data_IF_044523288801
#
_entry.id   IF_044523288801
#
_cell.length_a   1.000
_cell.length_b   1.000
_cell.length_c   1.000
_cell.angle_alpha   90.00
_cell.angle_beta   90.00
_cell.angle_gamma   90.00
#
_symmetry.space_group_name_H-M   'P 1'
#
loop_
_entity.id
_entity.type
_entity.pdbx_description
1 polymer ?
#
# COMPACT_ATOMS: atom_id res chain seq x y z
N UNK A 1 23.21 2.04 -0.91
CA UNK A 1 22.04 1.57 -2.07
C UNK A 1 21.97 -0.30 -1.29
N UNK A 2 21.21 -0.37 -0.25
CA UNK A 2 20.85 -1.40 0.12
C UNK A 2 20.09 -2.05 -0.63
N UNK A 3 20.54 -3.67 -1.30
CA UNK A 3 19.86 -4.11 -2.23
C UNK A 3 19.10 -5.18 -1.45
N UNK A 4 17.89 -4.38 -1.90
CA UNK A 4 16.57 -5.63 -0.74
C UNK A 4 16.97 -7.26 -1.37
N UNK A 5 17.08 -7.55 -0.15
CA UNK A 5 17.44 -9.35 -0.22
C UNK A 5 15.87 -10.15 -1.57
N UNK A 6 16.28 -10.27 -3.12
CA UNK A 6 15.01 -10.75 -3.74
C UNK A 6 14.63 -12.09 -3.12
N UNK A 7 13.32 -12.11 -3.12
CA UNK A 7 12.95 -13.57 -2.58
C UNK A 7 12.78 -14.75 -3.74
N UNK A 8 14.34 -15.34 -2.91
CA UNK A 8 14.33 -16.73 -3.66
C UNK A 8 15.34 -16.51 -4.62
N UNK A 9 15.70 -17.86 -5.25
CA UNK A 9 16.07 -18.00 -6.88
C UNK A 9 15.79 -17.82 -8.01
N UNK A 10 14.34 -18.07 -7.95
CA UNK A 10 14.18 -17.11 -9.42
C UNK A 10 13.80 -16.12 -9.30
N UNK A 11 13.45 -15.16 -8.50
CA UNK A 11 13.47 -13.83 -8.69
C UNK A 11 14.53 -13.11 -8.64
N UNK A 12 15.81 -13.87 -8.35
CA UNK A 12 17.37 -13.53 -8.44
C UNK A 12 17.90 -13.55 -9.63
N UNK A 13 17.38 -14.85 -10.21
CA UNK A 13 17.26 -14.84 -11.55
C UNK A 13 16.74 -14.52 -12.83
N UNK A 14 15.72 -13.81 -12.88
CA UNK A 14 14.65 -13.25 -13.39
C UNK A 14 15.26 -11.71 -13.18
N UNK A 15 16.03 -10.86 -12.35
CA UNK A 15 16.51 -9.77 -11.48
C UNK A 15 17.93 -9.70 -12.59
N UNK A 16 18.70 -10.97 -12.63
CA UNK A 16 19.87 -10.88 -13.23
C UNK A 16 19.71 -10.59 -14.94
N UNK A 17 19.09 -11.42 -15.13
CA UNK A 17 18.26 -11.74 -17.26
C UNK A 17 17.89 -10.11 -16.97
N UNK A 18 16.80 -9.48 -16.35
CA UNK A 18 16.27 -7.81 -16.82
C UNK A 18 17.60 -7.04 -16.40
N UNK A 19 18.69 -6.92 -16.01
CA UNK A 19 19.52 -6.34 -15.32
C UNK A 19 20.67 -6.18 -16.62
N UNK A 20 21.07 -7.41 -17.14
CA UNK A 20 21.76 -7.98 -18.13
C UNK A 20 21.24 -7.54 -19.52
N UNK A 21 20.19 -7.37 -19.96
CA UNK A 21 19.21 -7.27 -21.20
C UNK A 21 18.93 -5.79 -21.15
N UNK A 22 19.14 -5.09 -20.42
CA UNK A 22 18.49 -3.65 -20.14
C UNK A 22 19.26 -2.69 -20.80
N UNK A 23 20.49 -3.01 -21.32
CA UNK A 23 21.38 -2.34 -21.93
C UNK A 23 21.40 -2.29 -23.31
N UNK A 24 20.55 -3.75 -24.14
CA UNK A 24 20.63 -4.33 -25.30
C UNK A 24 19.34 -4.51 -26.06
N UNK A 25 17.96 -3.26 -25.29
CA UNK A 25 16.78 -2.86 -25.52
C UNK A 25 16.50 -1.56 -25.85
N UNK A 26 15.32 -1.47 -26.45
CA UNK A 26 14.77 -0.24 -26.89
C UNK A 26 14.33 0.64 -25.00
N UNK A 27 14.39 2.04 -25.37
CA UNK A 27 13.86 2.55 -24.30
C UNK A 27 12.38 2.05 -23.25
N UNK A 28 11.24 1.94 -23.94
CA UNK A 28 10.16 1.16 -23.47
C UNK A 28 10.30 -0.24 -22.89
N UNK A 29 11.06 -0.88 -23.46
CA UNK A 29 11.56 -2.54 -22.98
C UNK A 29 12.27 -1.91 -21.45
N UNK A 30 13.80 -1.47 -21.87
CA UNK A 30 14.12 -1.03 -20.73
C UNK A 30 13.55 -0.12 -19.45
N UNK A 31 12.45 -0.02 -19.42
CA UNK A 31 11.49 0.84 -18.42
C UNK A 31 10.95 -0.53 -18.21
N UNK A 32 10.51 -1.20 -18.99
CA UNK A 32 9.61 -2.23 -18.24
C UNK A 32 10.52 -3.39 -17.68
N UNK A 33 11.40 -3.56 -18.15
CA UNK A 33 12.85 -4.24 -16.96
C UNK A 33 12.70 -3.75 -15.81
N UNK A 34 12.96 -2.07 -15.42
CA UNK A 34 13.21 -1.60 -14.36
C UNK A 34 11.91 -1.67 -13.40
N UNK A 35 10.35 -1.60 -13.93
CA UNK A 35 9.65 -1.95 -13.41
C UNK A 35 9.44 -3.36 -12.82
N UNK A 36 9.36 -4.67 -13.45
CA UNK A 36 9.75 -5.65 -12.76
C UNK A 36 10.95 -5.92 -11.71
N UNK A 37 12.17 -5.11 -12.18
CA UNK A 37 13.16 -4.89 -11.29
C UNK A 37 12.85 -4.70 -9.42
N UNK A 38 11.77 -3.67 -10.02
CA UNK A 38 11.23 -2.40 -8.45
C UNK A 38 10.59 -3.27 -7.58
N UNK A 39 9.21 -4.29 -8.55
CA UNK A 39 8.77 -5.31 -8.09
C UNK A 39 9.24 -6.41 -6.97
N UNK A 40 10.20 -7.30 -8.03
CA UNK A 40 11.19 -8.17 -7.58
C UNK A 40 11.29 -7.98 -5.82
N UNK A 41 12.15 -6.40 -5.84
CA UNK A 41 12.93 -6.08 -4.68
C UNK A 41 12.09 -5.33 -3.91
N UNK A 42 10.63 -5.47 -4.23
CA UNK A 42 9.48 -4.98 -2.99
C UNK A 42 8.82 -6.02 -1.77
N UNK A 43 8.72 -5.11 -0.71
CA UNK A 43 7.57 -6.27 -0.02
C UNK A 43 6.55 -7.01 -0.34
N UNK A 44 6.20 -8.10 -0.21
CA UNK A 44 5.32 -8.84 -0.15
C UNK A 44 4.18 -8.16 -0.12
N UNK A 45 2.88 -8.21 -1.20
CA UNK A 45 1.19 -7.31 -1.15
C UNK A 45 0.46 -8.49 -0.54
N UNK A 46 -0.18 -7.54 0.23
CA UNK A 46 -1.44 -8.67 0.63
C UNK A 46 -2.36 -7.71 0.70
N UNK A 47 -3.29 -7.76 -0.33
CA UNK A 47 -4.54 -6.88 -0.21
C UNK A 47 -6.01 -7.92 0.25
N UNK A 48 -6.74 -6.96 1.17
CA UNK A 48 -7.55 -7.75 1.77
C UNK A 48 -8.95 -7.31 1.06
N UNK A 49 -9.37 -8.08 1.09
CA UNK A 49 -10.67 -7.65 0.01
C UNK A 49 -12.04 -8.16 0.77
N UNK A 50 -13.63 -8.05 0.62
CA UNK A 50 -14.01 -8.60 1.34
C UNK A 50 -15.19 -7.48 0.92
N UNK A 51 -17.04 -8.08 1.49
CA UNK A 51 -18.11 -6.98 1.25
C UNK A 51 -17.80 -5.79 2.39
N UNK A 52 -18.31 -4.67 2.46
CA UNK A 52 -18.78 -3.94 3.48
C UNK A 52 -18.97 -4.02 5.06
N UNK A 53 -18.63 -4.17 5.82
CA UNK A 53 -18.99 -4.72 7.26
C UNK A 53 -18.52 -6.04 7.82
N UNK A 54 -17.53 -6.67 6.74
CA UNK A 54 -17.37 -8.32 6.99
C UNK A 54 -16.30 -8.24 7.89
N UNK A 55 -15.45 -7.31 8.08
CA UNK A 55 -14.22 -7.61 9.68
C UNK A 55 -13.22 -7.45 8.66
N UNK A 56 -12.82 -6.93 7.39
CA UNK A 56 -11.44 -6.34 6.69
C UNK A 56 -10.57 -5.25 8.13
N UNK A 57 -11.44 -4.53 8.45
CA UNK A 57 -10.45 -3.42 9.48
C UNK A 57 -10.08 -4.75 10.34
N UNK A 58 -10.61 -5.38 10.46
CA UNK A 58 -10.35 -6.15 12.21
C UNK A 58 -9.12 -7.10 11.63
N UNK A 59 -8.97 -7.89 10.46
CA UNK A 59 -8.20 -9.07 9.42
C UNK A 59 -6.73 -8.39 9.49
N UNK A 60 -7.04 -6.88 8.97
CA UNK A 60 -5.80 -5.90 8.89
C UNK A 60 -5.21 -5.68 9.67
N UNK A 61 -5.72 -4.85 11.18
CA UNK A 61 -5.41 -4.64 12.15
C UNK A 61 -4.38 -5.97 12.72
N UNK A 62 -5.59 -7.29 12.69
CA UNK A 62 -5.06 -8.62 13.35
C UNK A 62 -3.42 -8.98 12.60
N UNK A 63 -3.58 -8.57 11.05
CA UNK A 63 -2.64 -9.09 10.32
C UNK A 63 -0.73 -7.61 11.04
N UNK A 64 -1.45 -6.94 11.09
CA UNK A 64 -0.57 -5.89 11.67
C UNK A 64 -0.28 -6.35 13.20
N UNK A 65 -1.09 -6.99 13.87
CA UNK A 65 -0.65 -6.49 15.15
C UNK A 65 -0.86 -5.46 15.97
N UNK A 66 -1.34 -4.24 15.49
CA UNK A 66 -2.20 -3.14 15.53
C UNK A 66 -3.41 -2.34 15.33
N UNK A 67 -3.83 -1.48 15.81
CA UNK A 67 -5.02 -1.13 15.79
C UNK A 67 -4.66 0.37 15.04
N UNK A 68 -4.61 0.25 14.00
CA UNK A 68 -4.44 1.01 12.83
C UNK A 68 -5.15 1.63 12.21
N UNK A 69 -6.00 0.65 11.61
CA UNK A 69 -7.08 0.48 10.23
C UNK A 69 -8.13 0.79 11.12
N UNK A 70 -8.92 2.23 10.60
CA UNK A 70 -10.20 2.24 11.37
C UNK A 70 -11.30 1.43 11.22
N UNK A 71 -12.45 0.79 12.01
CA UNK A 71 -13.13 -0.28 12.17
C UNK A 71 -14.31 -0.16 11.87
N UNK A 72 -14.55 1.65 11.89
CA UNK A 72 -15.96 2.27 11.70
C UNK A 72 -16.00 2.28 10.51
N UNK A 73 -17.24 2.46 9.70
CA UNK A 73 -17.15 2.62 8.06
C UNK A 73 -17.38 4.12 7.77
N UNK A 74 -16.32 4.51 7.69
CA UNK A 74 -15.74 6.21 7.79
C UNK A 74 -15.13 6.37 5.96
N UNK A 75 -14.69 7.49 5.99
CA UNK A 75 -13.94 8.12 5.14
C UNK A 75 -12.83 7.22 3.88
N UNK A 76 -12.52 6.52 5.19
CA UNK A 76 -10.68 5.67 4.79
C UNK A 76 -11.14 4.21 4.27
N UNK A 77 -12.52 3.98 4.60
CA UNK A 77 -13.15 2.71 3.97
C UNK A 77 -13.15 2.46 2.87
N UNK A 78 -13.78 4.39 2.34
CA UNK A 78 -13.88 3.76 0.94
C UNK A 78 -12.66 4.47 0.08
N UNK A 79 -11.38 4.58 0.42
CA UNK A 79 -10.27 4.55 -0.12
C UNK A 79 -9.58 3.51 -0.22
N UNK A 80 -8.60 2.87 -0.75
CA UNK A 80 -7.24 1.83 -0.41
C UNK A 80 -6.68 2.32 0.34
N UNK A 81 -6.02 1.86 1.11
CA UNK A 81 -5.18 2.29 2.62
C UNK A 81 -4.16 0.74 2.01
N UNK A 82 -2.98 1.31 2.05
CA UNK A 82 -1.21 1.29 2.00
C UNK A 82 -0.58 0.86 3.15
N UNK A 83 -0.43 -0.28 4.42
CA UNK A 83 0.46 -0.45 5.58
C UNK A 83 1.20 -0.72 5.30
N UNK A 84 2.82 0.22 5.38
CA UNK A 84 4.38 -0.41 4.39
C UNK A 84 4.55 -0.27 5.69
N UNK A 85 5.93 -0.11 6.12
CA UNK A 85 7.30 -0.08 6.89
C UNK A 85 8.05 1.09 6.46
N UNK A 86 7.69 2.17 7.61
CA UNK A 86 8.79 3.28 7.82
C UNK A 86 9.65 3.23 9.10
N UNK A 87 10.80 3.81 9.14
CA UNK A 87 11.60 4.49 10.19
C UNK A 87 10.35 5.02 11.16
N UNK A 88 9.40 6.26 10.80
CA UNK A 88 8.85 7.05 11.69
C UNK A 88 7.52 6.63 11.21
N UNK A 89 6.55 6.82 12.36
CA UNK A 89 4.98 6.90 11.65
C UNK A 89 4.57 7.51 10.99
N UNK A 90 3.87 7.61 9.88
CA UNK A 90 3.62 8.95 9.16
C UNK A 90 2.27 8.22 8.01
N UNK A 91 1.14 9.22 8.45
CA UNK A 91 0.08 8.82 7.33
C UNK A 91 0.27 10.29 5.94
N UNK A 92 0.74 9.54 4.60
CA UNK A 92 0.47 10.09 3.43
C UNK A 92 -0.82 9.75 2.63
N UNK A 93 -1.27 11.10 2.40
CA UNK A 93 -2.72 10.72 1.24
C UNK A 93 -1.79 11.46 0.19
N UNK A 94 -2.05 9.88 -0.72
CA UNK A 94 -1.61 10.56 -2.37
C UNK A 94 -2.92 10.99 -2.97
N UNK A 95 -2.49 12.27 -3.74
CA UNK A 95 -3.78 12.83 -4.16
C UNK A 95 -4.06 12.20 -5.62
N UNK A 96 -4.74 12.11 -6.83
CA UNK A 96 -4.77 11.48 -8.35
C UNK A 96 -3.79 12.52 -9.02
N UNK A 97 -3.28 14.03 -8.46
CA UNK A 97 -2.46 14.57 -9.24
C UNK A 97 -1.12 14.10 -8.83
N UNK A 98 -0.45 13.27 -8.21
CA UNK A 98 0.31 13.48 -7.60
C UNK A 98 0.99 14.22 -6.62
N UNK A 99 0.51 14.50 -6.09
CA UNK A 99 0.61 15.27 -4.60
C UNK A 99 0.28 14.55 -3.13
N UNK A 100 1.13 15.30 -2.10
CA UNK A 100 1.04 14.04 -1.21
C UNK A 100 0.58 15.52 -0.01
N UNK A 101 -0.41 14.67 0.68
CA UNK A 101 -0.63 15.50 2.49
C UNK A 101 -0.35 14.79 3.64
N UNK A 102 0.75 15.46 4.46
CA UNK A 102 0.85 14.81 5.29
C UNK A 102 -0.20 14.68 6.66
N UNK A 103 -0.91 13.56 7.09
CA UNK A 103 -1.86 13.45 8.00
C UNK A 103 -1.05 13.50 9.12
N UNK A 104 -1.64 13.82 10.61
CA UNK A 104 -1.33 13.23 11.90
C UNK A 104 -2.33 11.88 12.05
N UNK A 105 -2.08 10.85 13.04
CA UNK A 105 -2.72 9.88 13.72
C UNK A 105 -3.92 10.86 14.50
N UNK A 106 -5.05 9.92 14.66
CA UNK A 106 -6.21 10.35 15.65
C UNK A 106 -5.79 10.46 17.03
N UNK A 107 -6.18 11.02 18.41
CA UNK A 107 -5.88 10.47 19.40
C UNK A 107 -5.60 9.06 19.80
N UNK A 108 -6.42 8.12 18.91
CA UNK A 108 -6.45 6.29 19.37
C UNK A 108 -4.89 5.76 18.50
N UNK A 109 -4.09 6.81 18.06
CA UNK A 109 -3.25 6.32 16.85
C UNK A 109 -3.63 5.16 16.00
N UNK A 110 -4.93 5.61 15.20
CA UNK A 110 -5.89 5.23 14.01
C UNK A 110 -5.46 6.29 12.99
N UNK A 111 -5.48 5.68 11.69
CA UNK A 111 -5.99 6.59 10.90
C UNK A 111 -7.41 7.12 10.85
N UNK A 112 -7.06 8.74 10.99
CA UNK A 112 -8.41 9.25 11.04
C UNK A 112 -9.84 8.81 9.86
N UNK A 113 -10.94 8.58 10.98
CA UNK A 113 -12.11 8.55 9.67
C UNK A 113 -12.57 9.61 8.81
N UNK A 114 -11.91 11.34 9.21
CA UNK A 114 -12.24 12.17 8.31
C UNK A 114 -11.13 12.78 7.68
N UNK A 115 -10.83 13.06 6.68
CA UNK A 115 -9.30 13.10 6.34
C UNK A 115 -9.58 14.96 6.02
N UNK A 116 -10.27 15.34 6.17
CA UNK A 116 -10.59 17.09 6.01
C UNK A 116 -10.41 17.38 4.48
N UNK A 117 -10.07 16.22 3.36
CA UNK A 117 -9.42 16.81 2.50
C UNK A 117 -10.64 15.70 1.36
N UNK A 118 -11.20 16.41 0.23
CA UNK A 118 -11.80 15.92 -0.59
C UNK A 118 -11.51 14.60 -1.28
N UNK A 119 -12.42 13.72 -0.81
CA UNK A 119 -12.03 11.83 -0.97
C UNK A 119 -11.99 11.59 -2.86
N UNK A 120 -12.82 12.28 -3.03
CA UNK A 120 -12.90 12.17 -4.67
C UNK A 120 -11.43 12.54 -5.57
N UNK A 121 -10.68 13.42 -4.95
CA UNK A 121 -9.39 13.84 -5.19
C UNK A 121 -8.13 12.80 -4.83
N UNK A 122 -8.54 12.12 -3.86
CA UNK A 122 -7.64 11.14 -3.04
C UNK A 122 -7.30 10.29 -4.02
N UNK A 123 -6.23 9.41 -4.43
CA UNK A 123 -5.72 7.89 -5.54
C UNK A 123 -5.67 6.82 -4.02
N UNK A 124 -5.10 7.54 -3.19
CA UNK A 124 -4.92 6.28 -1.59
C UNK A 124 -4.54 7.22 -0.63
N UNK A 125 -4.02 6.19 0.30
CA UNK A 125 -3.64 6.38 1.47
C UNK A 125 -2.59 5.25 1.86
N UNK A 126 -1.32 5.99 2.33
CA UNK A 126 -0.14 5.19 2.55
C UNK A 126 0.54 5.37 4.05
N UNK A 127 -0.07 4.23 5.08
CA UNK A 127 0.63 4.93 6.47
C UNK A 127 1.68 3.88 6.51
N UNK A 128 3.02 4.68 6.81
CA UNK A 128 4.35 3.73 6.93
C UNK A 128 4.30 3.88 8.72
N UNK A 129 4.62 2.64 9.15
CA UNK A 129 4.30 1.83 10.47
C UNK A 129 5.90 1.56 10.68
N UNK A 130 6.42 2.15 11.99
CA UNK A 130 7.45 1.03 12.41
C UNK A 130 7.27 -0.08 13.16
N UNK A 131 6.80 -1.33 12.26
CA UNK A 131 6.21 -2.51 12.79
C UNK A 131 7.06 -3.16 11.63
N UNK A 132 7.70 -4.38 12.45
CA UNK A 132 9.05 -5.29 11.88
C UNK A 132 7.82 -6.23 10.66
N UNK A 133 6.51 -6.36 11.45
CA UNK A 133 5.64 -7.35 10.69
C UNK A 133 5.58 -6.74 9.03
N UNK A 134 5.71 -5.30 8.84
CA UNK A 134 5.41 -4.83 7.05
C UNK A 134 7.21 -4.70 6.96
N UNK A 135 8.26 -5.06 7.48
CA UNK A 135 9.19 -4.56 6.64
C UNK A 135 9.42 -6.02 5.23
N UNK A 136 8.70 -7.16 5.76
CA UNK A 136 8.89 -8.25 4.79
C UNK A 136 7.38 -8.23 4.12
N UNK A 137 6.13 -7.39 4.68
CA UNK A 137 4.84 -7.37 3.47
C UNK A 137 4.27 -5.83 3.99
N UNK A 138 3.77 -5.85 2.92
CA UNK A 138 3.02 -4.22 2.52
C UNK A 138 1.46 -4.86 2.57
N UNK A 139 0.67 -4.32 3.89
CA UNK A 139 -1.21 -4.91 3.88
C UNK A 139 -1.51 -3.79 3.17
N UNK A 140 -2.45 -4.13 1.85
CA UNK A 140 -3.79 -3.13 1.63
C UNK A 140 -4.72 -3.31 1.99
N UNK A 141 -5.50 -2.51 2.62
CA UNK A 141 -7.05 -2.63 3.02
C UNK A 141 -7.79 -1.68 2.04
N UNK A 142 -8.60 -2.93 1.24
CA UNK A 142 -9.10 -2.69 0.32
C UNK A 142 -10.76 -1.68 0.19
N UNK A 143 -11.59 -0.83 -0.29
CA UNK A 143 -12.90 -0.77 -0.03
C UNK A 143 -13.70 -1.65 -0.59
N UNK A 144 -14.81 -1.98 0.38
CA UNK A 144 -15.48 -3.06 0.37
C UNK A 144 -16.41 -3.09 -1.15
N UNK A 145 -16.01 -4.38 -0.92
CA UNK A 145 -16.89 -4.70 -2.57
C UNK A 145 -18.36 -4.56 -2.59
N UNK A 146 -19.18 -3.76 -3.34
CA UNK A 146 -20.24 -3.41 -2.72
C UNK A 146 -20.58 -2.33 -2.79
N UNK A 147 -19.83 -1.20 -2.98
CA UNK A 147 -20.52 0.08 -3.51
C UNK A 147 -20.58 0.53 -4.14
N UNK A 148 -20.94 0.11 -5.43
CA UNK A 148 -21.33 0.50 -6.84
C UNK A 148 -22.88 0.81 -6.42
N UNK A 149 -23.93 0.51 -5.83
CA UNK A 149 -24.90 0.49 -6.05
C UNK A 149 -25.75 1.65 -5.07
N UNK A 150 -25.03 2.28 -4.33
CA UNK A 150 -26.16 3.72 -4.15
C UNK A 150 -25.80 4.66 -4.75
N UNK A 151 -25.87 5.16 -5.90
CA UNK A 151 -26.37 5.88 -7.06
C UNK A 151 -27.41 5.38 -7.80
N UNK A 152 -28.84 5.24 -7.26
CA UNK A 152 -29.72 5.44 -8.05
C UNK A 152 -30.88 6.24 -7.50
#
# INVERSE_FOLDING_TARGET
MEQGTLAGPLSTSVANLCRRLQPQVGPRTAAGFTEVLRRLGAPLQVAVAGRIKSGKSTLVNALIGRRVAPTDVGECTRLVTRFQYGTVDRIEVVMRDGSKEVLPFSSGGMIPSTLGIDVEKVSHIEAYLTNAVLQDMTVIDTPGLGSLDAAS
#
